data_IF_984488383465
#
_entry.id   IF_984488383465
#
_cell.length_a   1.000
_cell.length_b   1.000
_cell.length_c   1.000
_cell.angle_alpha   90.00
_cell.angle_beta   90.00
_cell.angle_gamma   90.00
#
_symmetry.space_group_name_H-M   'P 1'
#
loop_
_entity.id
_entity.type
_entity.pdbx_description
1 polymer ?
#
# COMPACT_ATOMS: atom_id res chain seq x y z
N UNK A 1 55.36 -48.85 9.25
CA UNK A 1 54.43 -48.15 8.04
C UNK A 1 53.38 -49.10 8.01
N UNK A 2 51.78 -48.86 8.03
CA UNK A 2 51.42 -47.22 7.59
C UNK A 2 50.17 -47.14 8.69
N UNK A 3 49.82 -46.11 9.36
CA UNK A 3 48.79 -45.79 10.37
C UNK A 3 47.93 -45.16 9.39
N UNK A 4 46.16 -45.68 9.43
CA UNK A 4 45.60 -45.31 9.07
C UNK A 4 44.39 -44.83 10.07
N UNK A 5 44.55 -43.22 10.22
CA UNK A 5 43.82 -42.40 11.20
C UNK A 5 42.39 -42.96 10.59
N UNK A 6 41.42 -42.66 11.51
CA UNK A 6 40.28 -42.68 11.74
C UNK A 6 39.69 -41.20 11.12
N UNK A 7 38.56 -41.03 10.35
CA UNK A 7 37.64 -39.58 10.36
C UNK A 7 37.02 -39.21 11.41
N UNK A 8 36.93 -37.67 11.62
CA UNK A 8 36.13 -37.39 12.70
C UNK A 8 35.26 -37.36 13.22
N UNK A 9 34.50 -37.55 14.18
CA UNK A 9 32.92 -37.65 14.63
C UNK A 9 32.29 -36.63 14.05
N UNK A 10 31.26 -36.41 13.13
CA UNK A 10 30.14 -35.80 12.29
C UNK A 10 29.58 -34.87 13.91
N UNK A 11 29.50 -34.33 14.01
CA UNK A 11 28.76 -33.14 14.89
C UNK A 11 26.87 -33.49 14.61
N UNK A 12 26.90 -33.97 15.67
CA UNK A 12 25.12 -34.20 15.18
C UNK A 12 24.46 -33.12 15.01
N UNK A 13 23.74 -32.62 14.09
CA UNK A 13 23.04 -31.41 13.69
C UNK A 13 21.84 -31.40 14.97
N UNK A 14 21.58 -30.75 15.63
CA UNK A 14 20.47 -30.54 16.16
C UNK A 14 19.55 -30.52 15.33
N UNK A 15 18.51 -30.96 15.31
CA UNK A 15 17.25 -31.08 14.31
C UNK A 15 16.44 -29.66 14.95
N UNK A 16 16.46 -28.56 13.80
CA UNK A 16 15.14 -27.81 14.27
C UNK A 16 14.76 -27.76 14.81
N UNK A 17 13.58 -27.28 15.70
CA UNK A 17 12.70 -27.83 16.41
C UNK A 17 11.04 -27.82 15.04
N UNK A 18 10.48 -28.86 14.77
CA UNK A 18 9.71 -29.08 14.12
C UNK A 18 8.38 -28.00 14.37
N UNK A 19 7.99 -27.03 13.22
CA UNK A 19 7.31 -25.93 13.60
C UNK A 19 6.19 -26.37 13.51
N UNK A 20 4.97 -26.25 15.05
CA UNK A 20 4.07 -27.20 15.19
C UNK A 20 3.24 -26.29 14.50
N UNK A 21 2.08 -27.32 13.36
CA UNK A 21 1.41 -26.75 12.77
C UNK A 21 0.43 -26.28 13.34
N UNK A 22 0.13 -25.03 13.09
CA UNK A 22 -0.21 -24.18 13.53
C UNK A 22 -1.69 -24.55 12.93
N UNK A 23 -3.34 -24.58 14.01
CA UNK A 23 -4.77 -25.15 13.14
C UNK A 23 -5.01 -23.64 12.29
N UNK A 24 -5.50 -24.02 11.76
CA UNK A 24 -6.18 -22.30 10.65
C UNK A 24 -5.33 -21.92 9.50
N UNK A 25 -4.39 -22.86 8.98
CA UNK A 25 -3.51 -22.33 8.14
C UNK A 25 -4.04 -21.92 7.12
N UNK A 26 -4.96 -22.65 6.96
CA UNK A 26 -6.02 -22.31 5.35
C UNK A 26 -6.84 -21.67 5.33
N UNK A 27 -7.27 -20.76 6.38
CA UNK A 27 -8.24 -19.56 6.50
C UNK A 27 -8.13 -18.84 5.80
N UNK A 28 -9.72 -18.50 5.26
CA UNK A 28 -9.27 -17.22 4.59
C UNK A 28 -10.30 -16.23 5.16
N UNK A 29 -9.96 -14.76 4.22
CA UNK A 29 -10.79 -13.90 4.61
C UNK A 29 -12.63 -14.25 4.30
N UNK A 30 -13.54 -13.63 5.72
CA UNK A 30 -14.65 -13.97 5.42
C UNK A 30 -15.51 -13.06 5.51
N UNK A 31 -15.51 -12.32 6.39
CA UNK A 31 -15.74 -10.78 5.69
C UNK A 31 -14.90 -9.66 5.26
N UNK A 32 -15.63 -8.99 4.63
CA UNK A 32 -15.21 -7.92 3.70
C UNK A 32 -15.87 -6.77 3.55
N UNK A 33 -15.46 -5.60 4.10
CA UNK A 33 -15.47 -3.94 4.15
C UNK A 33 -14.67 -2.76 3.02
N UNK A 34 -15.44 -2.56 2.73
CA UNK A 34 -14.20 -1.38 2.14
C UNK A 34 -13.69 -0.26 2.99
N UNK A 35 -12.42 0.35 2.69
CA UNK A 35 -11.82 1.25 3.43
C UNK A 35 -11.07 2.38 2.15
N UNK A 36 -11.45 3.26 2.55
CA UNK A 36 -11.36 4.57 2.16
C UNK A 36 -9.85 4.64 2.35
N UNK A 37 -8.75 5.07 1.05
CA UNK A 37 -7.47 5.69 1.49
C UNK A 37 -7.46 7.13 0.94
N UNK A 38 -7.67 8.21 1.83
CA UNK A 38 -7.53 9.65 1.39
C UNK A 38 -6.77 9.92 0.32
N UNK A 39 -6.68 11.43 -0.28
CA UNK A 39 -5.36 11.56 -1.26
C UNK A 39 -4.49 12.35 -0.31
N UNK A 40 -3.51 12.12 -0.62
CA UNK A 40 -1.93 12.59 0.49
C UNK A 40 -1.12 13.22 -0.92
N UNK A 41 -0.36 14.41 -0.64
CA UNK A 41 0.66 14.97 -1.77
C UNK A 41 1.69 13.66 -1.69
N UNK A 42 2.19 14.20 -3.06
CA UNK A 42 3.35 13.36 -3.40
C UNK A 42 4.46 12.95 -2.85
N UNK A 43 4.81 11.91 -2.42
CA UNK A 43 6.13 11.23 -1.81
C UNK A 43 6.87 11.29 -2.94
N UNK A 44 8.56 11.74 -2.20
CA UNK A 44 9.46 11.32 -2.75
C UNK A 44 9.88 9.92 -3.12
N UNK A 45 9.36 9.30 -1.71
CA UNK A 45 9.88 7.59 -1.70
C UNK A 45 8.72 6.81 -2.69
N UNK A 46 7.42 7.21 -2.48
CA UNK A 46 6.59 6.63 -2.86
C UNK A 46 5.77 7.10 -4.08
N UNK A 47 6.15 8.23 -4.38
CA UNK A 47 5.31 8.92 -5.60
C UNK A 47 3.96 9.19 -5.10
N UNK A 48 3.15 9.71 -6.75
CA UNK A 48 1.63 9.78 -6.26
C UNK A 48 0.88 9.08 -5.37
N UNK A 49 0.13 9.92 -4.27
CA UNK A 49 -0.90 9.03 -3.70
C UNK A 49 -2.34 9.67 -3.36
N UNK A 50 -3.30 8.84 -4.58
CA UNK A 50 -3.91 9.50 -5.01
C UNK A 50 -5.07 8.48 -3.99
N UNK A 51 -6.67 9.47 -4.08
CA UNK A 51 -7.61 8.89 -3.40
C UNK A 51 -8.04 7.42 -3.77
N UNK A 52 -7.85 6.20 -2.88
CA UNK A 52 -7.77 4.93 -2.84
C UNK A 52 -8.64 4.53 -2.79
N UNK A 53 -9.92 3.14 -3.53
CA UNK A 53 -10.72 2.71 -2.41
C UNK A 53 -10.20 0.82 -2.13
N UNK A 54 -9.81 0.53 -1.25
CA UNK A 54 -9.13 -0.94 -0.97
C UNK A 54 -9.85 -1.99 -0.12
N UNK A 55 -10.27 -3.04 0.10
CA UNK A 55 -10.75 -4.16 0.60
C UNK A 55 -9.75 -4.53 1.67
N UNK A 56 -10.86 -4.51 2.67
CA UNK A 56 -10.10 -4.87 3.66
C UNK A 56 -11.11 -6.71 4.72
N UNK A 57 -10.27 -7.27 4.18
CA UNK A 57 -10.86 -8.67 4.73
C UNK A 57 -10.40 -9.34 5.91
N UNK A 58 -11.52 -9.93 6.66
CA UNK A 58 -11.06 -10.71 8.21
C UNK A 58 -11.61 -11.89 8.49
N UNK A 59 -10.80 -12.86 9.11
CA UNK A 59 -11.81 -13.75 9.60
C UNK A 59 -11.12 -13.80 11.57
N UNK A 60 -11.93 -14.39 11.89
CA UNK A 60 -11.69 -15.00 13.05
C UNK A 60 -11.98 -16.59 13.40
N UNK A 61 -10.88 -17.21 14.14
CA UNK A 61 -11.59 -18.70 14.91
C UNK A 61 -11.01 -18.98 16.17
N UNK A 62 -11.59 -19.50 17.20
CA UNK A 62 -11.23 -19.58 18.60
C UNK A 62 -11.41 -21.06 18.65
N UNK A 63 -10.87 -21.50 19.45
CA UNK A 63 -10.74 -22.81 20.21
C UNK A 63 -10.28 -22.53 21.48
N UNK A 64 -10.21 -23.64 22.40
CA UNK A 64 -9.82 -24.03 24.01
C UNK A 64 -8.16 -23.55 24.09
N UNK A 65 -7.66 -24.04 23.26
CA UNK A 65 -6.47 -23.60 23.20
C UNK A 65 -5.76 -22.35 22.19
N UNK A 66 -6.25 -22.23 20.97
CA UNK A 66 -5.88 -21.01 20.61
C UNK A 66 -6.80 -20.07 19.75
N UNK A 67 -6.74 -18.98 19.43
CA UNK A 67 -7.48 -18.13 18.28
C UNK A 67 -6.44 -17.35 17.26
N UNK A 68 -7.22 -17.27 16.22
CA UNK A 68 -6.16 -16.53 15.22
C UNK A 68 -7.80 -15.51 14.99
N UNK A 69 -7.14 -14.05 14.75
CA UNK A 69 -7.88 -13.14 14.13
C UNK A 69 -6.66 -13.22 12.40
N UNK A 70 -7.10 -13.01 11.70
CA UNK A 70 -6.43 -13.36 9.92
C UNK A 70 -6.83 -12.18 9.27
N UNK A 71 -6.33 -10.95 9.12
CA UNK A 71 -6.53 -9.57 8.22
C UNK A 71 -5.92 -9.59 7.15
N UNK A 72 -6.78 -9.05 5.78
CA UNK A 72 -6.23 -9.15 4.67
C UNK A 72 -6.72 -7.78 4.03
N UNK A 73 -5.57 -7.21 2.94
CA UNK A 73 -5.96 -5.88 2.20
C UNK A 73 -6.21 -6.51 0.93
N UNK A 74 -6.73 -5.94 -0.17
CA UNK A 74 -6.79 -6.10 -1.53
C UNK A 74 -6.72 -5.19 -1.94
N UNK A 75 -5.77 -4.68 -3.11
CA UNK A 75 -5.94 -3.27 -3.96
C UNK A 75 -6.59 -3.77 -5.49
N UNK A 76 -8.03 -3.32 -5.78
CA UNK A 76 -8.13 -3.46 -7.00
C UNK A 76 -7.58 -2.94 -8.23
N UNK A 77 -7.47 -3.87 -8.89
CA UNK A 77 -6.58 -3.80 -10.28
C UNK A 77 -4.83 -3.37 -9.79
N UNK A 78 -4.00 -4.01 -8.39
CA UNK A 78 -2.87 -3.85 -8.50
C UNK A 78 -2.53 -4.93 -7.70
N UNK A 79 -1.55 -6.50 -8.25
CA UNK A 79 -1.30 -7.63 -7.70
C UNK A 79 -0.44 -7.25 -7.17
N UNK A 80 -0.09 -7.83 -5.55
CA UNK A 80 0.74 -7.57 -4.34
C UNK A 80 1.40 -9.11 -4.38
N UNK A 81 2.72 -9.17 -3.75
CA UNK A 81 2.94 -10.69 -2.94
C UNK A 81 2.05 -10.72 -1.87
N UNK A 82 2.07 -12.38 -2.14
CA UNK A 82 1.07 -13.02 -1.43
C UNK A 82 1.48 -12.69 0.28
N UNK A 83 2.78 -12.65 0.46
CA UNK A 83 3.28 -11.76 2.39
C UNK A 83 2.76 -10.30 2.10
N UNK A 84 2.26 -9.80 1.86
CA UNK A 84 2.32 -8.12 1.49
C UNK A 84 0.65 -8.34 1.96
N UNK A 85 0.26 -7.33 3.09
CA UNK A 85 -0.88 -6.37 2.90
C UNK A 85 -1.74 -7.46 4.06
N UNK A 86 -1.13 -8.73 4.25
CA UNK A 86 -1.93 -9.53 5.56
C UNK A 86 -0.97 -9.28 6.98
N UNK A 87 -1.71 -9.52 7.91
CA UNK A 87 -1.64 -9.65 9.49
C UNK A 87 -2.61 -10.84 9.68
N UNK A 88 -1.81 -11.52 10.67
CA UNK A 88 -2.11 -12.92 11.15
C UNK A 88 -1.94 -12.32 13.25
N UNK A 89 -2.68 -12.47 13.88
CA UNK A 89 -2.86 -12.26 15.17
C UNK A 89 -3.33 -13.48 15.51
N UNK A 90 -2.44 -14.16 16.49
CA UNK A 90 -2.38 -15.57 17.44
C UNK A 90 -2.89 -15.20 18.60
N UNK A 91 -3.36 -16.02 19.75
CA UNK A 91 -3.82 -16.02 20.52
C UNK A 91 -3.12 -17.45 21.27
N UNK A 92 -2.29 -17.59 21.84
CA UNK A 92 -1.90 -19.05 22.66
C UNK A 92 -2.50 -18.51 24.07
N UNK A 93 -3.87 -19.28 24.49
CA UNK A 93 -4.32 -19.18 25.27
C UNK A 93 -3.46 -20.46 26.45
N UNK A 94 -2.89 -21.29 26.30
CA UNK A 94 -2.18 -22.27 27.74
C UNK A 94 -1.33 -20.71 28.13
N UNK A 95 -0.56 -20.13 27.14
CA UNK A 95 0.74 -19.42 27.76
C UNK A 95 0.40 -18.17 27.78
N UNK A 96 -1.07 -17.60 27.66
CA UNK A 96 -1.32 -16.22 27.77
C UNK A 96 -0.84 -15.41 26.88
N UNK A 97 -0.50 -16.00 25.91
CA UNK A 97 0.56 -14.94 24.97
C UNK A 97 -0.15 -14.48 23.47
N UNK A 98 0.06 -13.68 23.20
CA UNK A 98 -0.36 -12.49 21.66
C UNK A 98 0.76 -12.92 20.88
N UNK A 99 0.96 -13.11 19.39
CA UNK A 99 1.89 -12.90 18.66
C UNK A 99 1.35 -12.43 17.26
N UNK A 100 1.75 -11.52 16.92
CA UNK A 100 1.81 -10.60 15.34
C UNK A 100 2.66 -11.32 14.45
N UNK A 101 2.19 -11.93 13.16
CA UNK A 101 2.02 -12.78 12.07
C UNK A 101 2.04 -11.81 11.21
N UNK A 102 3.03 -11.33 10.31
CA UNK A 102 4.71 -11.72 10.07
C UNK A 102 4.98 -10.79 11.30
N UNK A 103 6.20 -11.07 11.44
CA UNK A 103 7.13 -9.72 12.33
C UNK A 103 7.05 -8.70 12.03
N UNK A 104 8.01 -8.72 10.76
CA UNK A 104 7.94 -7.58 9.90
C UNK A 104 6.62 -7.36 8.74
N UNK A 105 5.15 -6.55 9.12
CA UNK A 105 4.56 -6.25 8.40
C UNK A 105 4.88 -5.80 6.97
N UNK A 106 4.68 -6.13 5.74
CA UNK A 106 4.94 -5.70 4.84
C UNK A 106 3.98 -5.27 4.00
N UNK A 107 3.80 -3.96 3.72
CA UNK A 107 2.53 -3.26 3.35
C UNK A 107 2.54 -2.69 2.15
N UNK A 108 1.91 -2.35 1.14
CA UNK A 108 1.60 -1.63 -0.08
C UNK A 108 0.31 -1.14 -0.05
N UNK A 109 -0.36 0.09 -0.63
CA UNK A 109 0.80 1.00 -0.78
C UNK A 109 1.53 1.39 0.72
N UNK A 110 2.48 1.91 0.58
CA UNK A 110 3.84 2.48 1.28
C UNK A 110 3.26 3.78 2.31
N UNK A 111 3.53 3.84 3.19
CA UNK A 111 3.19 5.54 3.84
C UNK A 111 1.42 5.90 4.02
N UNK A 112 0.18 4.96 3.80
CA UNK A 112 -0.74 5.00 3.60
C UNK A 112 -1.55 5.36 4.86
N UNK A 113 -0.70 4.63 6.15
CA UNK A 113 -1.61 4.52 7.72
C UNK A 113 -1.59 3.03 7.54
N UNK A 114 -1.65 2.12 6.66
CA UNK A 114 -2.57 0.59 6.43
C UNK A 114 -1.94 0.16 7.47
N UNK A 115 -0.54 -0.07 7.79
CA UNK A 115 -0.08 -1.15 8.74
C UNK A 115 0.27 -0.38 10.27
N UNK A 116 -0.55 0.82 10.34
CA UNK A 116 -1.00 0.97 12.09
C UNK A 116 -2.38 0.87 12.19
N UNK A 117 -3.26 1.09 10.76
CA UNK A 117 -4.15 0.30 11.07
C UNK A 117 -4.49 -1.03 11.40
N UNK A 118 -4.04 -2.05 10.56
CA UNK A 118 -3.87 -3.02 10.77
C UNK A 118 -3.57 -3.58 12.08
N UNK A 119 -2.40 -3.28 12.74
CA UNK A 119 -1.93 -3.31 14.08
C UNK A 119 -3.10 -3.08 15.14
N UNK A 120 -3.88 -1.78 14.91
CA UNK A 120 -4.75 -1.29 15.78
C UNK A 120 -6.00 -2.21 15.78
N UNK A 121 -6.44 -2.95 14.83
CA UNK A 121 -7.49 -3.66 14.68
C UNK A 121 -7.02 -4.69 15.61
N UNK A 122 -6.45 -5.22 15.17
CA UNK A 122 -5.38 -6.67 16.12
C UNK A 122 -5.56 -6.55 17.13
N UNK A 123 -4.64 -5.04 17.82
CA UNK A 123 -4.94 -5.00 19.26
C UNK A 123 -6.36 -4.47 19.41
N UNK A 124 -6.99 -3.76 19.13
CA UNK A 124 -8.43 -3.63 19.60
C UNK A 124 -9.24 -4.93 19.89
N UNK A 125 -9.11 -6.27 19.17
CA UNK A 125 -9.36 -7.67 18.85
C UNK A 125 -8.61 -8.18 19.99
N UNK A 126 -8.05 -8.44 20.47
CA UNK A 126 -6.87 -8.96 21.59
C UNK A 126 -7.47 -8.09 23.15
N UNK A 127 -7.55 -6.65 22.94
CA UNK A 127 -7.76 -6.23 24.19
C UNK A 127 -8.91 -6.35 24.41
N UNK A 128 -10.38 -6.53 23.56
CA UNK A 128 -11.45 -6.51 24.34
C UNK A 128 -11.70 -8.37 24.59
N UNK A 129 -11.08 -8.97 24.52
CA UNK A 129 -11.52 -10.45 24.67
C UNK A 129 -10.47 -10.85 25.66
N UNK A 130 -8.72 -10.37 25.73
CA UNK A 130 -7.52 -10.85 26.79
C UNK A 130 -6.75 -9.61 27.14
N UNK A 131 -7.05 -8.10 27.39
CA UNK A 131 -6.60 -7.72 28.06
C UNK A 131 -5.34 -7.94 28.89
N UNK A 132 -5.39 -9.13 29.97
CA UNK A 132 -4.57 -9.55 30.86
C UNK A 132 -3.02 -10.55 29.88
N UNK A 133 -3.36 -10.59 28.92
CA UNK A 133 -2.16 -11.30 27.70
C UNK A 133 -0.90 -10.45 27.96
N UNK A 134 0.07 -11.11 27.46
CA UNK A 134 1.29 -10.44 27.19
C UNK A 134 1.16 -10.59 25.30
N UNK A 135 2.39 -9.82 24.80
CA UNK A 135 3.19 -10.13 23.86
C UNK A 135 4.33 -9.87 24.22
N UNK A 136 5.14 -11.17 23.68
CA UNK A 136 6.74 -11.49 23.96
C UNK A 136 7.27 -10.31 23.27
N UNK A 137 8.14 -9.53 24.03
CA UNK A 137 9.45 -9.24 23.29
C UNK A 137 10.33 -9.74 21.92
N UNK A 138 11.01 -9.43 21.03
CA UNK A 138 11.00 -9.36 20.33
C UNK A 138 12.13 -8.79 19.41
N UNK A 139 13.46 -9.03 18.25
CA UNK A 139 14.23 -8.27 18.13
C UNK A 139 14.50 -7.94 17.12
N UNK A 140 14.83 -7.00 16.60
CA UNK A 140 14.11 -6.15 15.35
C UNK A 140 14.97 -6.64 14.46
N UNK A 141 14.91 -6.51 13.12
CA UNK A 141 15.71 -7.26 11.58
C UNK A 141 16.54 -5.95 11.68
N UNK A 142 18.26 -6.34 11.61
CA UNK A 142 19.07 -5.32 11.41
C UNK A 142 18.99 -4.44 10.40
N UNK A 143 18.64 -5.20 9.12
CA UNK A 143 18.34 -4.58 7.46
C UNK A 143 17.64 -3.45 7.53
N UNK A 144 16.77 -2.98 8.85
CA UNK A 144 16.50 -1.36 8.75
C UNK A 144 17.24 -0.63 9.38
N UNK A 145 18.30 -0.52 10.10
CA UNK A 145 19.23 -0.11 10.97
C UNK A 145 20.40 0.47 9.99
N UNK A 146 20.67 -0.25 8.60
CA UNK A 146 21.40 0.27 7.54
C UNK A 146 20.93 1.74 7.19
N UNK A 147 19.62 1.68 7.36
CA UNK A 147 18.96 3.36 7.20
C UNK A 147 18.24 3.82 7.81
N UNK A 148 18.82 5.35 8.19
CA UNK A 148 18.48 5.92 9.47
C UNK A 148 16.49 6.41 9.36
N UNK A 149 16.27 6.52 7.94
CA UNK A 149 14.76 7.12 7.45
C UNK A 149 14.06 5.50 7.85
N UNK A 150 14.68 4.33 7.42
CA UNK A 150 13.80 3.54 7.87
C UNK A 150 13.51 2.93 9.23
N UNK A 151 14.31 3.05 9.63
CA UNK A 151 14.62 2.40 11.14
C UNK A 151 13.63 3.71 12.32
N UNK A 152 14.13 5.14 11.80
CA UNK A 152 12.65 5.85 12.42
C UNK A 152 11.76 6.01 11.74
N UNK A 153 11.25 5.64 10.97
CA UNK A 153 10.00 4.65 10.39
C UNK A 153 9.26 3.89 11.31
N UNK A 154 10.21 2.60 11.49
CA UNK A 154 9.91 1.58 11.91
C UNK A 154 9.45 1.95 13.87
N UNK A 155 10.42 2.31 13.93
CA UNK A 155 10.72 2.71 15.55
C UNK A 155 8.75 3.38 15.68
N UNK A 156 9.13 5.03 15.14
CA UNK A 156 7.93 5.77 15.37
C UNK A 156 6.49 4.96 14.73
N UNK A 157 6.32 3.84 14.06
CA UNK A 157 5.25 3.02 13.78
C UNK A 157 5.31 2.22 14.70
N UNK A 158 6.09 1.21 15.71
CA UNK A 158 5.62 0.55 16.85
C UNK A 158 5.31 1.27 17.77
N UNK A 159 6.05 2.54 18.44
CA UNK A 159 6.11 3.01 19.34
C UNK A 159 4.54 3.88 19.80
N UNK A 160 3.99 4.29 18.42
CA UNK A 160 2.65 4.58 18.68
C UNK A 160 1.76 3.61 19.13
N UNK A 161 2.07 2.40 18.42
CA UNK A 161 0.83 1.57 18.94
C UNK A 161 1.19 1.00 20.49
N UNK A 162 1.82 1.65 21.53
CA UNK A 162 2.46 0.92 22.98
C UNK A 162 3.61 0.26 23.03
N UNK A 163 4.01 -0.14 21.75
CA UNK A 163 5.57 -0.71 21.90
C UNK A 163 6.83 0.33 22.15
N UNK A 164 7.93 -0.46 23.45
CA UNK A 164 8.79 0.26 23.93
C UNK A 164 10.17 -0.62 23.15
N UNK A 165 10.92 0.72 22.05
CA UNK A 165 11.58 0.05 21.70
C UNK A 165 13.21 0.44 22.02
N UNK A 166 13.87 -0.07 22.33
CA UNK A 166 15.15 -0.04 23.21
C UNK A 166 16.24 -0.53 22.28
N UNK A 167 17.44 -0.41 21.97
CA UNK A 167 18.62 -0.48 21.74
C UNK A 167 19.74 -0.45 22.75
N UNK A 168 20.47 -1.84 22.10
CA UNK A 168 21.84 -2.17 23.10
C UNK A 168 23.19 -1.35 22.74
N UNK A 169 23.30 -0.92 21.76
CA UNK A 169 24.38 -0.22 21.51
C UNK A 169 23.93 1.52 21.02
N UNK A 170 25.19 2.12 21.00
CA UNK A 170 25.17 3.70 20.38
C UNK A 170 24.54 3.83 18.63
N UNK A 171 25.31 2.67 17.72
CA UNK A 171 24.88 2.71 16.64
C UNK A 171 23.72 1.83 15.98
N UNK A 172 22.94 1.34 17.44
CA UNK A 172 21.69 1.34 16.89
C UNK A 172 21.37 -0.27 16.29
N UNK A 173 22.29 -0.71 15.91
CA UNK A 173 22.14 -2.30 15.60
C UNK A 173 21.53 -3.50 16.14
N UNK A 174 21.38 -3.32 17.39
CA UNK A 174 20.78 -4.55 18.07
C UNK A 174 19.65 -3.69 18.59
N UNK A 175 18.61 -3.51 18.06
CA UNK A 175 17.32 -2.94 18.65
C UNK A 175 16.27 -4.12 19.05
N UNK A 176 15.57 -4.30 19.78
CA UNK A 176 14.59 -4.99 20.37
C UNK A 176 13.36 -4.36 20.70
N UNK A 177 12.09 -4.88 20.60
CA UNK A 177 10.98 -4.68 21.48
C UNK A 177 10.70 -5.52 22.94
N UNK A 178 10.55 -4.57 24.15
CA UNK A 178 10.16 -5.07 25.51
C UNK A 178 8.62 -5.76 25.34
N UNK A 179 8.30 -6.95 26.33
CA UNK A 179 7.23 -7.68 26.50
C UNK A 179 6.04 -6.47 26.71
N UNK A 180 5.22 -6.46 26.28
CA UNK A 180 4.11 -5.31 26.80
C UNK A 180 2.13 -6.07 27.03
N UNK A 181 1.65 -5.90 27.82
CA UNK A 181 0.66 -6.03 28.01
C UNK A 181 -0.34 -5.49 26.58
N UNK A 182 -1.13 -6.79 25.95
CA UNK A 182 -2.34 -6.37 25.61
C UNK A 182 -2.97 -5.31 25.98
N UNK A 183 -3.40 -4.88 27.15
CA UNK A 183 -4.32 -3.54 27.59
C UNK A 183 -3.21 -2.66 27.29
N UNK A 184 -2.37 -2.56 27.31
CA UNK A 184 -1.37 -1.54 27.30
C UNK A 184 -1.02 -0.80 25.39
N UNK A 185 -1.00 -1.90 24.46
CA UNK A 185 -0.66 -1.52 23.18
C UNK A 185 -2.48 -0.12 22.99
N UNK A 186 -1.86 0.58 21.71
CA UNK A 186 -2.75 1.46 21.86
C UNK A 186 -3.63 1.26 20.49
N UNK A 187 -4.89 0.86 20.32
CA UNK A 187 -5.94 1.00 19.23
C UNK A 187 -6.21 1.87 18.36
N UNK A 188 -5.33 2.76 17.96
CA UNK A 188 -5.59 3.88 17.25
C UNK A 188 -4.63 3.93 16.01
N UNK A 189 -5.40 4.37 15.16
CA UNK A 189 -5.19 4.76 13.30
C UNK A 189 -5.23 6.41 13.26
N UNK A 190 -4.99 6.85 12.69
CA UNK A 190 -5.01 7.86 11.45
C UNK A 190 -6.71 7.97 10.67
N UNK A 191 -7.46 8.30 10.95
CA UNK A 191 -8.86 7.73 10.70
C UNK A 191 -9.27 8.65 9.65
N UNK A 192 -8.28 10.30 9.34
CA UNK A 192 -8.13 11.17 7.97
C UNK A 192 -7.47 10.08 7.26
N UNK A 193 -6.42 9.68 7.15
CA UNK A 193 -6.07 9.07 6.22
C UNK A 193 -6.65 7.47 5.56
N UNK A 194 -7.11 7.06 6.29
CA UNK A 194 -7.63 5.50 6.04
C UNK A 194 -9.24 5.71 7.20
N UNK A 195 -10.23 5.17 6.26
CA UNK A 195 -11.56 5.54 6.56
C UNK A 195 -12.21 3.67 6.32
N UNK A 196 -13.60 3.56 7.10
CA UNK A 196 -14.39 2.44 6.64
C UNK A 196 -15.69 3.46 5.76
N UNK A 197 -16.09 2.80 4.71
CA UNK A 197 -16.76 3.21 3.79
C UNK A 197 -18.19 2.65 3.93
N UNK A 198 -19.24 2.72 4.99
CA UNK A 198 -20.06 2.31 4.49
C UNK A 198 -21.46 1.96 3.35
N UNK A 199 -21.68 1.37 3.03
CA UNK A 199 -22.71 0.82 2.00
C UNK A 199 -23.27 2.09 1.62
N UNK A 200 -23.65 2.63 2.32
CA UNK A 200 -24.75 4.02 1.64
C UNK A 200 -23.68 5.27 1.70
N UNK A 201 -22.86 5.48 2.37
CA UNK A 201 -21.80 6.48 1.88
C UNK A 201 -20.82 5.79 0.62
N UNK A 202 -20.63 4.84 -0.03
CA UNK A 202 -20.51 4.09 -1.28
C UNK A 202 -21.15 4.21 -2.59
N UNK A 203 -22.75 4.27 -1.84
CA UNK A 203 -23.67 4.60 -2.71
C UNK A 203 -23.76 6.12 -3.10
N UNK A 204 -23.52 7.01 -2.33
CA UNK A 204 -23.76 8.37 -2.30
C UNK A 204 -22.02 8.83 -3.25
N UNK A 205 -21.06 8.48 -3.16
CA UNK A 205 -19.84 8.77 -3.67
C UNK A 205 -20.28 8.25 -5.55
N UNK A 206 -20.47 6.58 -5.32
CA UNK A 206 -20.75 6.30 -6.82
C UNK A 206 -22.12 6.93 -7.92
N UNK A 207 -23.23 7.65 -7.02
CA UNK A 207 -24.03 8.68 -7.71
C UNK A 207 -23.38 9.89 -8.02
N UNK A 208 -22.53 10.60 -6.71
CA UNK A 208 -22.07 11.61 -7.11
C UNK A 208 -20.61 11.64 -8.41
N UNK A 209 -20.10 10.80 -8.51
CA UNK A 209 -18.98 10.38 -9.80
C UNK A 209 -19.46 10.19 -10.69
N UNK A 210 -21.25 9.51 -10.67
CA UNK A 210 -22.01 9.67 -12.10
C UNK A 210 -22.19 11.37 -12.73
N UNK A 211 -23.02 11.71 -11.86
CA UNK A 211 -22.75 12.94 -12.30
C UNK A 211 -22.00 14.27 -12.93
N UNK A 212 -20.99 14.02 -11.83
CA UNK A 212 -19.34 14.24 -12.16
C UNK A 212 -19.11 13.99 -13.50
N UNK A 213 -19.56 12.77 -14.00
CA UNK A 213 -18.59 12.00 -15.01
C UNK A 213 -19.48 12.77 -16.39
N UNK A 214 -20.98 12.66 -16.30
CA UNK A 214 -22.04 13.22 -17.45
C UNK A 214 -21.20 14.62 -17.30
N UNK A 215 -21.33 15.40 -16.50
CA UNK A 215 -20.82 16.84 -16.63
C UNK A 215 -19.80 16.87 -17.26
N UNK A 216 -18.76 16.35 -17.02
CA UNK A 216 -17.10 16.39 -17.66
C UNK A 216 -17.42 16.05 -19.24
N UNK A 217 -18.52 15.02 -19.41
CA UNK A 217 -18.85 14.11 -20.84
C UNK A 217 -19.61 15.49 -21.72
N UNK A 218 -20.15 16.18 -21.16
CA UNK A 218 -20.63 17.83 -22.03
C UNK A 218 -19.95 18.87 -22.12
N UNK A 219 -19.11 18.65 -20.85
CA UNK A 219 -17.29 19.74 -21.28
C UNK A 219 -16.70 19.00 -22.36
N UNK A 220 -16.40 17.95 -22.16
CA UNK A 220 -15.26 17.77 -23.38
C UNK A 220 -16.37 17.58 -24.90
N UNK A 221 -17.70 17.46 -24.86
CA UNK A 221 -18.24 17.74 -26.56
C UNK A 221 -18.08 19.45 -26.92
N UNK A 222 -18.08 20.13 -26.08
CA UNK A 222 -18.60 21.49 -25.97
C UNK A 222 -16.94 22.05 -26.21
N UNK A 223 -15.91 21.27 -26.11
CA UNK A 223 -14.51 21.40 -26.44
C UNK A 223 -13.93 20.56 -27.73
N UNK A 224 -14.51 19.59 -28.02
CA UNK A 224 -14.35 19.09 -29.47
C UNK A 224 -14.93 19.76 -30.44
N UNK A 225 -16.11 19.97 -30.27
CA UNK A 225 -17.04 21.50 -31.25
C UNK A 225 -16.05 22.38 -31.65
N UNK A 226 -15.47 22.90 -30.85
CA UNK A 226 -14.42 24.11 -30.47
C UNK A 226 -13.44 24.15 -31.24
N UNK A 227 -13.05 22.38 -31.04
CA UNK A 227 -11.31 22.27 -31.83
C UNK A 227 -11.95 22.02 -33.45
N UNK A 228 -12.98 21.00 -33.80
CA UNK A 228 -13.54 21.42 -34.81
C UNK A 228 -13.90 22.58 -35.81
N UNK A 229 -14.22 23.48 -35.17
CA UNK A 229 -14.87 24.89 -35.88
C UNK A 229 -13.14 25.37 -36.14
N UNK A 230 -12.37 25.68 -35.26
CA UNK A 230 -10.71 26.41 -35.55
C UNK A 230 -10.03 25.56 -36.49
N UNK A 231 -10.32 23.93 -36.39
CA UNK A 231 -9.49 23.10 -37.73
C UNK A 231 -10.42 23.63 -39.04
N UNK A 232 -11.27 23.90 -39.20
CA UNK A 232 -12.23 24.52 -40.12
C UNK A 232 -11.93 25.69 -40.86
N UNK A 233 -11.85 26.49 -39.60
CA UNK A 233 -11.34 27.82 -40.10
C UNK A 233 -9.96 27.90 -40.36
N UNK A 234 -8.44 27.44 -39.83
CA UNK A 234 -7.70 27.31 -40.36
C UNK A 234 -7.16 26.22 -41.30
N UNK A 235 -8.15 25.59 -41.90
CA UNK A 235 -8.15 24.96 -43.28
C UNK A 235 -8.33 25.93 -44.44
N UNK A 236 -9.22 26.76 -44.40
CA UNK A 236 -10.17 28.09 -45.00
C UNK A 236 -8.96 28.97 -45.01
N UNK A 237 -8.69 28.79 -44.23
CA UNK A 237 -7.09 30.18 -43.76
C UNK A 237 -6.06 30.03 -44.74
N UNK A 238 -5.23 28.48 -44.49
CA UNK A 238 -4.42 27.92 -45.37
C UNK A 238 -4.87 27.66 -46.95
N UNK A 239 -6.01 27.41 -47.26
CA UNK A 239 -6.26 27.43 -48.40
C UNK A 239 -6.49 28.69 -49.38
N UNK A 240 -6.88 29.87 -48.21
CA UNK A 240 -7.12 31.49 -49.01
C UNK A 240 -5.55 31.96 -49.06
N UNK A 241 -4.91 31.59 -47.84
CA UNK A 241 -3.43 31.83 -48.32
C UNK A 241 -2.24 31.04 -49.61
N UNK A 242 -2.44 30.02 -49.70
CA UNK A 242 -2.34 29.02 -50.93
C UNK A 242 -2.89 29.66 -52.21
N UNK A 243 -4.39 30.03 -52.29
CA UNK A 243 -4.54 30.72 -53.55
C UNK A 243 -3.69 31.99 -53.85
N UNK A 244 -3.71 33.02 -52.76
CA UNK A 244 -2.68 34.11 -52.56
C UNK A 244 -1.51 34.19 -52.79
N UNK A 245 -1.31 32.93 -52.40
CA UNK A 245 0.47 32.93 -53.03
C UNK A 245 0.67 32.77 -54.48
N UNK A 246 -0.25 31.54 -55.02
CA UNK A 246 -0.68 31.22 -56.41
C UNK A 246 -0.97 32.62 -57.57
N UNK A 247 -1.43 32.82 -56.92
CA UNK A 247 -1.71 34.14 -57.87
C UNK A 247 -0.92 35.38 -57.48
N UNK A 248 -0.21 35.66 -56.43
CA UNK A 248 0.92 36.61 -56.64
C UNK A 248 2.44 36.13 -57.66
N UNK A 249 2.76 34.49 -57.49
CA UNK A 249 3.53 33.89 -58.04
C UNK A 249 2.97 33.86 -60.37
N UNK A 250 1.78 34.14 -60.15
CA UNK A 250 1.52 34.25 -61.27
C UNK A 250 1.18 35.28 -62.06
N UNK A 251 1.12 36.47 -61.29
CA UNK A 251 1.34 38.06 -61.22
C UNK A 251 2.59 38.07 -61.87
N UNK A 252 3.76 37.70 -60.45
CA UNK A 252 5.01 37.99 -60.93
C UNK A 252 5.35 37.16 -62.06
N UNK A 253 5.19 36.56 -62.63
CA UNK A 253 5.72 35.12 -63.50
C UNK A 253 4.69 35.87 -65.34
N UNK A 254 3.73 36.56 -65.02
CA UNK A 254 3.04 37.24 -66.40
C UNK A 254 3.86 38.62 -66.63
N UNK A 255 4.40 39.45 -65.53
CA UNK A 255 5.09 40.56 -65.91
C UNK A 255 7.00 40.83 -66.07
N UNK A 256 7.43 39.36 -65.42
CA UNK A 256 8.95 39.17 -66.13
C UNK A 256 8.43 38.51 -67.46
N UNK A 257 7.33 37.38 -67.58
CA UNK A 257 7.15 37.51 -69.33
C UNK A 257 7.01 38.66 -70.51
N UNK A 258 6.18 39.81 -70.09
CA UNK A 258 5.76 41.15 -70.80
C UNK A 258 7.16 41.71 -70.52
N UNK A 259 8.25 42.11 -69.53
CA UNK A 259 9.19 42.56 -69.45
C UNK A 259 10.17 41.78 -70.44
N UNK A 260 10.17 40.71 -70.46
CA UNK A 260 11.30 39.73 -71.50
C UNK A 260 10.87 39.17 -73.07
N UNK A 261 9.50 39.53 -73.34
CA UNK A 261 9.47 39.47 -74.59
C UNK A 261 8.85 40.78 -75.58
N UNK A 262 9.57 42.15 -74.93
CA UNK A 262 9.92 43.10 -75.69
C UNK A 262 11.29 43.62 -75.79
#
# INVERSE_FOLDING_TARGET
MTDTQNPPETEVENPAPEAVALPWADVHAEHHRMLRLAPLQTDRATGGRPLRFIEFGYAERSNKERSLLRMTLQLPGQRVRKEQNHLDVWVDHATRRVRFEPENLQIEPANRGIGRFLLAQGASWAQKKWPHYRVDGFELANKDALNEATRLRRDHFLRVQGFDVVYADAQHLKGSVKDVQVGELLANWNTEKLQFVEILEAAQMLQQAEQNLEEQEVKLRKHEEKVAKYKREDTGLRFTITCLVAFAVFQAGLLIWIATHR
#
